data_IF_049990464756
#
_entry.id   IF_049990464756
#
_cell.length_a   1.000
_cell.length_b   1.000
_cell.length_c   1.000
_cell.angle_alpha   90.00
_cell.angle_beta   90.00
_cell.angle_gamma   90.00
#
_symmetry.space_group_name_H-M   'P 1'
#
loop_
_entity.id
_entity.type
_entity.pdbx_description
1 polymer ?
#
# COMPACT_ATOMS: atom_id res chain seq x y z
N UNK A 1 -39.88 13.24 12.49
CA UNK A 1 -38.83 13.31 11.47
C UNK A 1 -37.31 13.22 12.06
N UNK A 2 -36.57 12.38 12.25
CA UNK A 2 -35.24 12.70 13.03
C UNK A 2 -34.84 12.46 12.12
N UNK A 3 -33.53 13.68 12.26
CA UNK A 3 -32.40 14.04 11.00
C UNK A 3 -31.79 13.07 11.12
N UNK A 4 -30.71 12.31 10.22
CA UNK A 4 -30.16 11.30 10.04
C UNK A 4 -29.06 12.33 9.66
N UNK A 5 -27.91 12.15 11.09
CA UNK A 5 -26.52 13.46 10.88
C UNK A 5 -25.34 12.19 9.98
N UNK A 6 -25.42 12.95 8.91
CA UNK A 6 -24.13 12.70 7.92
C UNK A 6 -22.86 12.51 8.88
N UNK A 7 -22.41 11.20 9.13
CA UNK A 7 -21.39 11.02 9.80
C UNK A 7 -20.26 11.42 8.69
N UNK A 8 -19.57 12.63 8.69
CA UNK A 8 -18.14 12.82 8.17
C UNK A 8 -16.96 11.56 8.34
N UNK A 9 -17.30 10.68 7.61
CA UNK A 9 -16.41 9.41 7.50
C UNK A 9 -15.18 10.30 7.53
N UNK A 10 -14.27 10.16 9.01
CA UNK A 10 -12.89 11.15 8.90
C UNK A 10 -12.09 10.16 8.39
N UNK A 11 -11.22 10.26 6.85
CA UNK A 11 -10.07 9.47 5.93
C UNK A 11 -9.05 9.26 7.18
N UNK A 12 -8.43 8.35 7.27
CA UNK A 12 -7.35 7.35 8.07
C UNK A 12 -6.00 8.42 7.17
N UNK A 13 -5.43 9.44 7.82
CA UNK A 13 -4.32 9.95 7.51
C UNK A 13 -3.11 9.45 7.93
N UNK A 14 -2.11 9.10 6.45
CA UNK A 14 -1.61 8.36 6.57
C UNK A 14 0.20 9.63 6.53
N UNK A 15 1.09 8.98 7.15
CA UNK A 15 2.60 10.27 7.31
C UNK A 15 3.44 9.15 7.26
N UNK A 16 4.96 10.00 6.54
CA UNK A 16 5.87 8.91 6.02
C UNK A 16 6.60 8.51 7.11
N UNK A 17 6.82 8.80 8.61
CA UNK A 17 6.99 7.54 9.58
C UNK A 17 6.31 6.67 9.72
N UNK A 18 5.17 6.42 9.68
CA UNK A 18 4.33 5.55 9.46
C UNK A 18 4.14 4.35 7.68
N UNK A 19 3.82 5.22 7.36
CA UNK A 19 4.34 4.45 5.65
C UNK A 19 5.46 3.51 5.74
N UNK A 20 6.92 4.19 6.38
CA UNK A 20 8.31 3.36 7.10
C UNK A 20 7.71 2.40 7.88
N UNK A 21 7.20 2.38 8.86
CA UNK A 21 6.94 1.53 9.88
C UNK A 21 6.52 0.50 9.11
N UNK A 22 5.27 0.67 8.46
CA UNK A 22 4.42 -0.30 7.58
C UNK A 22 5.30 -1.36 6.42
N UNK A 23 5.87 -0.32 5.93
CA UNK A 23 7.23 -0.75 4.44
C UNK A 23 8.09 -1.89 5.63
N UNK A 24 8.56 -1.58 6.53
CA UNK A 24 9.64 -2.19 7.56
C UNK A 24 9.04 -3.27 7.90
N UNK A 25 7.68 -3.36 8.58
CA UNK A 25 7.26 -4.38 9.19
C UNK A 25 6.95 -5.22 8.14
N UNK A 26 6.52 -5.39 6.43
CA UNK A 26 6.12 -6.26 5.66
C UNK A 26 7.33 -6.63 5.27
N UNK A 27 8.70 -5.77 4.99
CA UNK A 27 9.82 -6.66 4.50
C UNK A 27 10.64 -7.57 5.52
N UNK A 28 10.05 -7.06 6.89
CA UNK A 28 10.62 -8.52 7.91
C UNK A 28 9.58 -9.44 7.69
N UNK A 29 8.65 -9.73 7.39
CA UNK A 29 7.86 -10.80 7.02
C UNK A 29 8.49 -11.38 5.59
N UNK A 30 8.74 -10.97 4.86
CA UNK A 30 8.71 -11.41 3.45
C UNK A 30 10.28 -12.12 3.80
N UNK A 31 11.35 -11.53 4.49
CA UNK A 31 12.62 -12.18 4.53
C UNK A 31 12.43 -12.74 5.48
N UNK A 32 11.50 -13.19 6.84
CA UNK A 32 11.46 -14.14 7.27
C UNK A 32 10.94 -15.88 7.04
N UNK A 33 9.44 -15.49 6.18
CA UNK A 33 8.87 -16.14 5.44
C UNK A 33 9.78 -16.96 3.97
N UNK A 34 10.99 -16.39 3.69
CA UNK A 34 11.03 -16.84 1.99
C UNK A 34 10.04 -16.86 1.02
N UNK A 35 8.75 -15.91 1.22
CA UNK A 35 7.85 -15.86 0.51
C UNK A 35 8.03 -15.38 -0.70
N UNK A 36 8.29 -15.86 -2.26
CA UNK A 36 8.40 -15.29 -3.48
C UNK A 36 7.41 -14.79 -3.78
N UNK A 37 5.96 -14.80 -3.77
CA UNK A 37 5.07 -14.54 -4.33
C UNK A 37 4.90 -13.17 -3.53
N UNK A 38 4.94 -12.68 -2.26
CA UNK A 38 4.78 -10.80 -1.92
C UNK A 38 3.37 -11.23 -1.97
N UNK A 39 2.34 -11.94 -1.35
CA UNK A 39 1.07 -11.99 -1.01
C UNK A 39 0.87 -12.39 0.97
N UNK A 40 0.63 -11.42 1.27
CA UNK A 40 0.37 -10.97 2.56
C UNK A 40 -0.97 -11.72 2.96
N UNK A 41 -1.19 -12.55 4.54
CA UNK A 41 -2.52 -12.37 5.20
C UNK A 41 -3.47 -11.24 6.03
N UNK A 42 -4.34 -11.62 6.50
CA UNK A 42 -5.16 -10.99 6.94
C UNK A 42 -4.49 -10.59 8.68
N UNK A 43 -3.53 -11.54 9.27
CA UNK A 43 -2.89 -11.44 10.30
C UNK A 43 -1.51 -10.53 10.13
N UNK A 44 -0.70 -10.56 9.19
CA UNK A 44 0.27 -9.79 8.52
C UNK A 44 -0.65 -7.85 8.57
N UNK A 45 -1.91 -8.01 8.38
CA UNK A 45 -2.14 -6.31 7.98
C UNK A 45 -2.85 -5.98 9.52
N UNK A 46 -3.05 -7.00 10.77
CA UNK A 46 -3.65 -7.00 12.07
C UNK A 46 -2.83 -6.56 13.11
N UNK A 47 -1.21 -7.09 12.76
CA UNK A 47 -0.41 -6.99 13.69
C UNK A 47 0.85 -5.70 13.08
N UNK A 48 0.56 -4.92 12.24
CA UNK A 48 1.01 -4.08 11.74
C UNK A 48 0.40 -2.63 11.90
N UNK A 49 -0.69 -3.02 11.47
CA UNK A 49 -1.95 -2.17 12.30
C UNK A 49 -1.84 -1.79 13.77
N UNK A 50 -1.94 -2.90 14.76
CA UNK A 50 -1.46 -2.64 16.18
C UNK A 50 -0.31 -2.03 16.29
N UNK A 51 0.81 -2.31 15.60
CA UNK A 51 1.90 -1.99 15.90
C UNK A 51 2.49 -0.28 15.39
N UNK A 52 1.08 0.35 14.59
CA UNK A 52 1.58 0.99 14.23
C UNK A 52 0.37 2.39 15.15
N UNK A 53 -0.61 1.86 15.41
CA UNK A 53 -1.70 2.44 16.56
C UNK A 53 -0.76 2.56 18.22
N UNK A 54 -0.31 1.56 18.19
CA UNK A 54 0.99 1.84 19.72
C UNK A 54 1.98 2.80 19.26
N UNK A 55 2.32 2.62 18.27
CA UNK A 55 3.67 3.57 18.06
C UNK A 55 3.13 5.01 17.93
N UNK A 56 2.27 5.27 16.98
CA UNK A 56 2.08 6.52 16.91
C UNK A 56 0.62 7.27 17.45
N UNK A 57 -0.10 6.55 18.34
CA UNK A 57 -1.20 6.78 18.93
C UNK A 57 -1.85 7.41 18.41
N UNK A 58 -2.12 6.24 17.27
CA UNK A 58 -3.50 6.51 16.45
C UNK A 58 -4.40 5.37 16.29
N UNK A 59 -5.34 5.33 15.43
CA UNK A 59 -6.30 4.48 15.77
C UNK A 59 -5.89 3.73 14.02
N UNK A 60 -5.38 3.24 14.02
CA UNK A 60 -4.87 2.20 12.82
C UNK A 60 -5.70 1.03 12.38
N UNK A 61 -6.43 1.21 11.16
CA UNK A 61 -7.11 -0.78 11.14
C UNK A 61 -6.09 -1.18 10.05
N UNK A 62 -6.71 -3.08 9.84
CA UNK A 62 -6.24 -3.46 8.60
C UNK A 62 -6.86 -2.64 7.44
N UNK A 63 -7.81 -2.65 7.29
CA UNK A 63 -8.39 -1.23 6.56
C UNK A 63 -7.40 -0.85 6.20
N UNK A 64 -6.80 0.34 7.09
CA UNK A 64 -6.00 1.53 6.32
C UNK A 64 -4.93 1.26 5.75
N UNK A 65 -4.32 -0.28 6.55
CA UNK A 65 -3.32 -0.59 6.15
C UNK A 65 -3.31 -1.29 4.64
N UNK A 66 -4.25 -2.06 4.25
CA UNK A 66 -4.72 -2.40 2.89
C UNK A 66 -4.75 -1.68 1.97
N UNK A 67 -5.81 -0.39 2.09
CA UNK A 67 -5.63 0.61 1.39
C UNK A 67 -4.52 1.27 0.95
N UNK A 68 -3.34 2.05 1.90
CA UNK A 68 -2.09 2.14 1.88
C UNK A 68 -1.13 1.15 0.70
N UNK A 69 -0.99 0.23 1.28
CA UNK A 69 -0.21 -0.63 0.42
C UNK A 69 -1.00 -0.85 -1.07
N UNK A 70 -2.12 -0.76 -1.66
CA UNK A 70 -2.85 -0.98 -2.42
C UNK A 70 -2.26 0.39 -3.32
N UNK A 71 -2.74 1.48 -2.58
CA UNK A 71 -2.02 2.77 -3.25
C UNK A 71 -0.28 2.92 -3.29
N UNK A 72 0.69 2.25 -2.36
CA UNK A 72 2.19 1.96 -2.71
C UNK A 72 2.18 1.12 -4.04
N UNK A 73 1.30 0.04 -4.23
CA UNK A 73 1.68 -0.96 -5.62
C UNK A 73 1.30 -0.26 -6.91
N UNK A 74 0.38 0.85 -6.72
CA UNK A 74 -0.01 2.03 -7.68
C UNK A 74 1.40 2.92 -8.11
N UNK A 75 1.56 3.09 -6.98
CA UNK A 75 2.34 4.14 -7.23
C UNK A 75 4.24 3.49 -7.48
N UNK A 76 4.20 2.02 -7.15
CA UNK A 76 5.30 1.24 -7.80
C UNK A 76 4.91 0.94 -8.89
N UNK A 77 3.98 0.78 -9.64
CA UNK A 77 3.74 0.28 -10.75
C UNK A 77 4.01 1.45 -12.23
N UNK A 78 2.97 3.11 -11.52
CA UNK A 78 3.56 4.14 -12.62
C UNK A 78 5.16 4.45 -12.92
N UNK A 79 6.23 4.16 -11.25
CA UNK A 79 7.40 4.60 -11.36
C UNK A 79 8.19 3.44 -12.53
N UNK A 80 7.97 1.97 -12.55
CA UNK A 80 8.22 1.14 -13.43
C UNK A 80 7.90 1.22 -14.42
N UNK A 81 6.83 1.88 -14.89
CA UNK A 81 6.24 2.33 -16.16
C UNK A 81 7.55 2.98 -16.78
N UNK A 82 7.33 4.10 -15.53
CA UNK A 82 8.45 5.80 -16.34
C UNK A 82 9.63 5.29 -16.44
N UNK A 83 10.08 4.54 -15.15
CA UNK A 83 11.94 3.81 -15.58
C UNK A 83 12.23 3.12 -16.66
N UNK A 84 10.59 2.46 -17.80
CA UNK A 84 11.24 1.80 -19.08
C UNK A 84 10.72 2.79 -19.99
N UNK A 85 10.19 4.21 -19.71
CA UNK A 85 10.19 4.93 -20.67
C UNK A 85 11.61 5.44 -21.52
N UNK A 86 11.21 5.56 -22.65
CA UNK A 86 12.97 6.19 -23.40
C UNK A 86 13.15 7.66 -23.07
N UNK A 87 12.12 8.44 -22.86
CA UNK A 87 12.27 9.70 -22.60
C UNK A 87 12.30 10.05 -21.26
N UNK A 88 12.93 9.28 -20.24
CA UNK A 88 13.12 8.98 -18.42
C UNK A 88 14.54 8.74 -18.22
N UNK A 89 15.23 8.85 -17.76
CA UNK A 89 16.22 8.58 -16.85
C UNK A 89 16.33 7.51 -15.50
N UNK A 90 17.21 7.39 -14.71
CA UNK A 90 16.79 6.98 -13.53
C UNK A 90 18.46 7.33 -12.85
N UNK A 91 18.01 7.83 -12.21
CA UNK A 91 19.05 8.74 -10.46
C UNK A 91 19.28 7.68 -9.64
N UNK A 92 20.00 6.14 -9.67
CA UNK A 92 20.32 5.47 -8.72
C UNK A 92 20.61 6.38 -7.36
N UNK A 93 21.52 7.00 -6.95
CA UNK A 93 21.68 7.43 -5.62
C UNK A 93 20.10 8.53 -5.60
N UNK A 94 19.64 9.41 -5.69
CA UNK A 94 18.53 10.10 -5.39
C UNK A 94 16.56 9.52 -5.41
N UNK A 95 16.79 8.07 -5.74
CA UNK A 95 15.81 6.99 -6.38
C UNK A 95 14.89 8.26 -7.22
N UNK A 96 15.48 8.54 -8.20
CA UNK A 96 14.62 9.60 -8.59
C UNK A 96 14.20 9.47 -10.63
N UNK A 97 13.24 9.64 -11.04
CA UNK A 97 12.97 9.65 -12.21
C UNK A 97 13.43 10.72 -12.66
N UNK A 98 14.54 11.01 -13.94
CA UNK A 98 14.61 12.33 -14.45
C UNK A 98 13.88 12.49 -15.86
N UNK A 99 13.30 13.29 -15.80
CA UNK A 99 12.84 13.71 -17.12
C UNK A 99 13.41 14.92 -17.62
N UNK A 100 13.80 15.29 -18.97
CA UNK A 100 14.12 16.79 -19.60
C UNK A 100 12.81 17.70 -19.85
N UNK A 101 13.13 19.06 -19.84
CA UNK A 101 12.10 20.05 -19.22
C UNK A 101 11.41 19.89 -20.84
N UNK A 102 12.01 19.77 -21.86
CA UNK A 102 11.56 19.55 -23.09
C UNK A 102 10.31 18.94 -23.42
N UNK A 103 10.40 17.93 -22.91
CA UNK A 103 9.39 16.40 -22.52
C UNK A 103 8.08 16.71 -21.28
N UNK A 104 8.37 17.52 -20.44
CA UNK A 104 8.11 16.91 -18.89
C UNK A 104 6.59 17.95 -19.37
N UNK A 105 6.34 19.46 -19.73
CA UNK A 105 5.12 19.89 -19.75
C UNK A 105 4.20 18.70 -20.32
N UNK A 106 4.49 18.89 -21.34
CA UNK A 106 3.79 17.72 -22.44
C UNK A 106 3.31 16.65 -21.85
N UNK A 107 4.30 15.70 -21.19
CA UNK A 107 3.77 14.43 -20.11
C UNK A 107 2.94 14.76 -19.39
N UNK A 108 3.03 15.58 -18.41
CA UNK A 108 2.42 16.32 -16.75
C UNK A 108 0.80 16.65 -17.30
N UNK A 109 0.92 16.60 -18.59
CA UNK A 109 -0.73 17.55 -19.25
C UNK A 109 -1.25 16.39 -19.59
N UNK A 110 -0.64 15.30 -20.07
CA UNK A 110 -1.37 14.31 -20.62
C UNK A 110 -1.14 13.01 -18.99
N UNK A 111 -0.69 13.15 -18.19
CA UNK A 111 -0.59 12.55 -16.68
C UNK A 111 -0.16 13.08 -15.25
N UNK A 112 -1.80 13.73 -15.25
CA UNK A 112 -1.03 15.02 -13.81
C UNK A 112 -0.81 14.20 -13.07
N UNK A 113 -1.23 13.09 -12.43
CA UNK A 113 -0.97 12.19 -11.77
C UNK A 113 0.21 11.55 -11.29
N UNK A 114 1.62 11.53 -11.96
CA UNK A 114 2.61 11.14 -12.60
C UNK A 114 3.58 12.37 -11.45
N UNK A 115 3.38 13.61 -11.86
CA UNK A 115 4.26 14.41 -11.57
C UNK A 115 4.96 14.21 -10.71
N UNK A 116 4.24 13.77 -9.16
CA UNK A 116 4.77 13.81 -8.15
C UNK A 116 5.75 12.72 -7.83
N UNK A 117 6.08 11.78 -9.02
CA UNK A 117 7.25 11.03 -9.32
C UNK A 117 8.40 11.34 -10.36
N UNK A 118 7.98 12.57 -10.95
CA UNK A 118 9.30 13.20 -11.71
C UNK A 118 10.19 14.34 -11.48
N UNK A 119 11.47 13.70 -11.73
CA UNK A 119 12.44 15.20 -11.24
C UNK A 119 12.24 15.56 -9.60
N UNK A 120 11.90 14.43 -8.77
CA UNK A 120 11.50 14.78 -7.18
C UNK A 120 12.66 13.38 -6.46
N UNK A 121 12.82 13.44 -5.67
CA UNK A 121 13.51 12.09 -4.99
C UNK A 121 12.19 11.30 -4.45
N UNK A 122 12.06 10.08 -4.72
CA UNK A 122 11.14 8.81 -4.09
C UNK A 122 11.59 8.32 -2.83
N UNK A 123 10.71 9.01 -2.07
CA UNK A 123 11.15 8.38 -0.53
C UNK A 123 10.70 7.08 -0.32
N UNK A 124 11.32 5.82 0.53
CA UNK A 124 11.05 4.73 0.91
C UNK A 124 11.30 3.71 -0.27
N UNK A 125 11.72 3.81 -1.61
CA UNK A 125 11.40 3.47 -3.12
C UNK A 125 12.08 1.80 -2.62
N UNK A 126 13.57 1.83 -1.85
CA UNK A 126 14.03 0.14 -2.09
C UNK A 126 13.07 -0.71 -1.03
N UNK A 127 12.13 0.07 0.11
CA UNK A 127 11.47 -0.78 0.99
C UNK A 127 10.15 -1.11 0.28
N UNK A 128 9.65 -0.21 -0.46
CA UNK A 128 8.54 -0.23 -1.42
C UNK A 128 8.78 -1.29 -2.38
N UNK A 129 10.21 -1.46 -3.10
CA UNK A 129 10.03 -2.45 -4.30
C UNK A 129 10.50 -3.47 -3.74
N UNK A 130 11.00 -3.92 -2.34
CA UNK A 130 11.32 -4.97 -1.97
C UNK A 130 9.73 -5.86 -1.02
N UNK A 131 9.02 -4.87 -0.54
CA UNK A 131 7.46 -5.45 -0.04
C UNK A 131 6.44 -5.78 -1.10
N UNK A 132 6.60 -4.44 -2.87
CA UNK A 132 5.48 -4.80 -3.51
C UNK A 132 5.61 -5.77 -4.44
N UNK A 133 7.36 -6.24 -4.47
CA UNK A 133 7.51 -7.49 -5.43
C UNK A 133 7.71 -6.89 -6.83
N UNK A 134 8.54 -7.80 -7.56
CA UNK A 134 8.34 -7.49 -9.20
C UNK A 134 6.91 -7.73 -9.96
N UNK A 135 6.28 -8.82 -9.42
CA UNK A 135 4.90 -9.21 -10.54
C UNK A 135 3.14 -8.13 -9.92
N UNK A 136 3.37 -7.26 -10.30
CA UNK A 136 2.16 -6.60 -10.37
C UNK A 136 1.20 -7.39 -11.15
N UNK A 137 0.94 -8.59 -10.47
CA UNK A 137 -0.35 -9.06 -11.44
C UNK A 137 -1.23 -8.37 -11.48
N UNK A 138 -1.76 -7.70 -12.91
CA UNK A 138 -2.92 -6.96 -12.92
C UNK A 138 -4.65 -6.96 -12.41
N UNK A 139 -5.00 -7.44 -11.57
CA UNK A 139 -6.14 -8.35 -11.25
C UNK A 139 -6.70 -7.11 -10.44
N UNK A 140 -7.64 -6.87 -10.56
CA UNK A 140 -8.78 -5.96 -9.90
C UNK A 140 -9.43 -7.01 -9.08
N UNK A 141 -9.39 -7.18 -7.78
CA UNK A 141 -9.45 -8.11 -6.60
C UNK A 141 -10.31 -7.41 -5.54
N UNK A 142 -11.14 -6.57 -6.11
CA UNK A 142 -12.39 -5.72 -5.32
C UNK A 142 -13.32 -6.70 -4.56
N UNK A 143 -12.26 -7.19 -3.93
CA UNK A 143 -13.79 -8.05 -2.59
C UNK A 143 -13.39 -7.42 -1.13
N UNK A 144 -14.47 -6.92 -1.13
CA UNK A 144 -14.74 -6.03 0.42
C UNK A 144 -15.16 -7.40 1.32
N UNK A 145 -14.69 -7.26 2.52
CA UNK A 145 -14.23 -8.32 3.84
C UNK A 145 -16.17 -8.18 4.23
N UNK A 146 -16.93 -8.40 3.55
CA UNK A 146 -18.47 -8.58 3.70
C UNK A 146 -18.92 -9.84 3.76
N UNK A 147 -18.16 -10.91 2.95
CA UNK A 147 -18.89 -12.34 3.60
C UNK A 147 -17.86 -13.31 4.48
N UNK A 148 -17.73 -13.30 5.59
CA UNK A 148 -17.35 -14.23 6.71
C UNK A 148 -18.29 -14.34 7.70
N UNK A 149 -19.36 -14.85 6.96
CA UNK A 149 -20.58 -15.95 8.15
C UNK A 149 -19.52 -16.50 9.40
N UNK A 150 -19.23 -15.99 10.59
CA UNK A 150 -18.75 -16.80 11.72
C UNK A 150 -20.03 -18.06 11.72
N UNK A 151 -20.13 -19.08 11.32
CA UNK A 151 -20.99 -20.18 12.00
C UNK A 151 -20.14 -21.03 12.92
N UNK A 152 -20.07 -20.35 14.06
CA UNK A 152 -19.50 -20.69 15.61
C UNK A 152 -19.99 -22.37 15.38
N UNK A 153 -18.63 -23.14 15.88
CA UNK A 153 -18.90 -24.65 15.68
C UNK A 153 -19.27 -24.85 17.24
N UNK A 154 -20.18 -25.19 18.27
CA UNK A 154 -20.83 -25.99 19.58
C UNK A 154 -20.94 -27.30 19.42
N UNK A 155 -19.74 -28.08 19.59
CA UNK A 155 -20.23 -29.49 19.53
C UNK A 155 -19.93 -29.98 21.31
N UNK A 156 -20.91 -31.38 21.43
CA UNK A 156 -20.68 -31.91 22.65
C UNK A 156 -22.37 -31.64 22.88
N UNK A 157 -23.13 -32.26 23.54
CA UNK A 157 -22.89 -33.64 24.43
C UNK A 157 -23.93 -35.03 23.83
N UNK A 158 -23.93 -35.57 24.01
CA UNK A 158 -24.47 -36.82 23.95
C UNK A 158 -25.00 -37.34 25.92
N UNK A 159 -26.36 -37.99 25.81
CA UNK A 159 -26.11 -39.39 26.60
C UNK A 159 -27.44 -39.29 27.02
N UNK A 160 -28.23 -40.37 26.73
CA UNK A 160 -29.28 -41.41 27.35
C UNK A 160 -30.70 -41.32 26.28
#
# INVERSE_FOLDING_TARGET
>A
MKEVSEDKKTQFRWFKPMSKELLKFLADEVRKENRPNNTFNFSSFVAVADTISKKFNVKCLPDHVDNHLRTMKTARGIIAKLRNQSSCGWDENMRMIRMSPDVYNTYVEANPTHEKYLNKKIDMYDEMATVVGKDIARGSGAKSFDDVEIQSLGAANQLK
#
